data_IF_082036235808
#
_entry.id   IF_082036235808
#
_cell.length_a   1.000
_cell.length_b   1.000
_cell.length_c   1.000
_cell.angle_alpha   90.00
_cell.angle_beta   90.00
_cell.angle_gamma   90.00
#
_symmetry.space_group_name_H-M   'P 1'
#
loop_
_entity.id
_entity.type
_entity.pdbx_description
1 polymer ?
#
# COMPACT_ATOMS: atom_id res chain seq x y z
N UNK A 1 -71.05 -11.82 43.25
CA UNK A 1 -71.06 -11.46 42.14
C UNK A 1 -70.17 -10.02 42.90
N UNK A 2 -68.69 -10.39 41.83
CA UNK A 2 -68.62 -10.55 40.20
C UNK A 2 -67.38 -11.12 40.21
N UNK A 3 -66.66 -11.93 39.20
CA UNK A 3 -65.43 -12.00 39.34
C UNK A 3 -65.24 -11.73 37.93
N UNK A 4 -64.08 -10.75 38.39
CA UNK A 4 -62.84 -10.53 37.58
C UNK A 4 -61.31 -10.88 36.90
N UNK A 5 -61.31 -11.18 35.68
CA UNK A 5 -60.75 -12.11 35.23
C UNK A 5 -59.42 -11.37 34.86
N UNK A 6 -58.11 -11.43 35.12
CA UNK A 6 -56.91 -10.90 34.67
C UNK A 6 -56.11 -11.48 33.59
N UNK A 7 -56.33 -10.64 32.61
CA UNK A 7 -55.64 -11.14 31.54
C UNK A 7 -53.87 -10.99 31.28
N UNK A 8 -53.16 -12.10 31.27
CA UNK A 8 -51.80 -12.30 31.20
C UNK A 8 -51.78 -11.70 29.47
N UNK A 9 -51.04 -10.80 29.25
CA UNK A 9 -50.85 -10.92 28.16
C UNK A 9 -49.16 -11.46 27.99
N UNK A 10 -48.79 -12.30 27.28
CA UNK A 10 -48.18 -13.26 27.24
C UNK A 10 -46.95 -12.36 26.16
N UNK A 11 -45.89 -11.74 26.71
CA UNK A 11 -45.16 -10.99 25.19
C UNK A 11 -44.03 -12.26 24.78
N UNK A 12 -44.40 -12.90 23.69
CA UNK A 12 -43.29 -13.49 22.79
C UNK A 12 -42.18 -12.53 22.65
N UNK A 13 -41.07 -13.03 23.73
CA UNK A 13 -39.82 -12.83 23.13
C UNK A 13 -39.30 -13.95 21.88
N UNK A 14 -39.79 -13.03 20.43
CA UNK A 14 -38.75 -13.84 19.80
C UNK A 14 -37.30 -13.48 20.20
N UNK A 15 -36.84 -14.42 19.98
CA UNK A 15 -35.17 -15.19 20.30
C UNK A 15 -34.76 -13.95 19.06
N UNK A 16 -34.00 -13.04 19.51
CA UNK A 16 -32.94 -12.41 18.36
C UNK A 16 -31.87 -13.75 17.52
N UNK A 17 -32.16 -14.43 16.79
CA UNK A 17 -31.36 -14.82 16.03
C UNK A 17 -29.84 -14.82 16.25
N UNK A 18 -28.95 -15.14 16.60
CA UNK A 18 -27.96 -14.69 16.59
C UNK A 18 -27.26 -13.90 15.17
N UNK A 19 -27.10 -12.83 15.36
CA UNK A 19 -26.85 -12.04 13.97
C UNK A 19 -25.66 -13.03 13.53
N UNK A 20 -25.62 -13.16 12.42
CA UNK A 20 -24.39 -13.61 11.76
C UNK A 20 -23.16 -12.39 12.02
N UNK A 21 -22.46 -12.57 12.48
CA UNK A 21 -21.16 -11.52 12.75
C UNK A 21 -20.69 -11.16 11.08
N UNK A 22 -19.94 -9.85 10.92
CA UNK A 22 -19.64 -9.02 9.38
C UNK A 22 -18.65 -10.28 8.93
N UNK A 23 -19.02 -10.60 7.60
CA UNK A 23 -18.95 -12.09 7.41
C UNK A 23 -16.98 -12.07 7.10
N UNK A 24 -16.01 -13.19 8.11
CA UNK A 24 -15.02 -13.49 7.92
C UNK A 24 -14.49 -13.51 6.10
N UNK A 25 -13.67 -13.03 5.98
CA UNK A 25 -13.12 -13.30 4.67
C UNK A 25 -12.17 -14.43 4.64
N UNK A 26 -12.57 -15.66 3.92
CA UNK A 26 -11.71 -16.79 3.68
C UNK A 26 -10.78 -16.49 3.39
N UNK A 27 -9.99 -15.88 3.56
CA UNK A 27 -8.05 -15.87 3.03
C UNK A 27 -7.42 -16.29 4.01
N UNK A 28 -6.38 -16.59 3.37
CA UNK A 28 -4.96 -16.27 4.27
C UNK A 28 -3.90 -16.32 3.53
N UNK A 29 -2.56 -15.89 4.63
CA UNK A 29 -1.01 -16.31 3.95
C UNK A 29 -0.73 -17.53 3.73
N UNK A 30 -0.50 -17.83 2.91
CA UNK A 30 0.58 -18.85 2.20
C UNK A 30 1.82 -18.52 2.01
N UNK A 31 3.07 -18.97 3.01
CA UNK A 31 4.49 -18.77 2.94
C UNK A 31 4.66 -19.69 1.61
N UNK A 32 5.57 -18.28 0.42
CA UNK A 32 6.52 -18.86 -0.02
C UNK A 32 7.69 -18.89 -0.51
N UNK A 33 9.27 -19.49 -0.96
CA UNK A 33 10.11 -19.27 -0.73
C UNK A 33 10.53 -18.11 -1.60
N UNK A 34 11.47 -17.03 -1.44
CA UNK A 34 11.76 -15.66 -2.18
C UNK A 34 13.00 -16.57 -2.94
N UNK A 35 13.79 -17.45 -2.61
CA UNK A 35 15.06 -17.58 -2.95
C UNK A 35 16.81 -16.28 -2.63
N UNK A 36 16.08 -15.55 -1.43
CA UNK A 36 16.79 -14.86 -0.64
C UNK A 36 16.60 -14.57 1.22
N UNK A 37 17.65 -14.49 1.28
CA UNK A 37 17.29 -14.18 3.02
C UNK A 37 17.22 -12.35 3.30
N UNK A 38 17.59 -11.82 2.39
CA UNK A 38 17.63 -10.42 2.45
C UNK A 38 16.19 -9.57 2.60
N UNK A 39 16.24 -8.71 3.60
CA UNK A 39 14.78 -8.06 3.62
C UNK A 39 14.47 -7.47 2.58
N UNK A 40 12.91 -7.37 2.36
CA UNK A 40 12.23 -7.55 1.33
C UNK A 40 11.19 -6.28 1.55
N UNK A 41 11.67 -5.00 0.46
CA UNK A 41 10.77 -3.81 1.66
C UNK A 41 9.63 -3.37 0.16
N UNK A 42 9.55 -3.68 -1.19
CA UNK A 42 9.16 -3.31 -2.62
C UNK A 42 8.08 -4.30 -2.62
N UNK A 43 7.26 -4.50 -2.91
CA UNK A 43 6.21 -5.62 -3.73
C UNK A 43 5.49 -5.04 -4.93
N UNK A 44 5.26 -5.34 -6.05
CA UNK A 44 4.26 -4.81 -7.02
C UNK A 44 3.51 -5.96 -7.65
N UNK A 45 2.44 -6.51 -7.18
CA UNK A 45 1.48 -7.40 -8.22
C UNK A 45 1.25 -6.96 -9.40
N UNK A 46 1.85 -7.72 -10.51
CA UNK A 46 1.19 -6.67 -11.92
C UNK A 46 -0.14 -7.80 -11.96
N UNK A 47 -0.22 -9.01 -12.34
CA UNK A 47 -1.12 -9.95 -11.82
C UNK A 47 -0.94 -11.21 -11.16
N UNK A 48 -1.88 -12.42 -11.20
CA UNK A 48 -2.25 -13.74 -10.19
C UNK A 48 -0.99 -14.42 -10.29
N UNK A 49 -0.08 -14.58 -11.64
CA UNK A 49 0.96 -14.73 -12.37
C UNK A 49 2.19 -13.93 -12.25
N UNK A 50 2.43 -13.15 -11.74
CA UNK A 50 3.43 -12.46 -12.36
C UNK A 50 3.56 -11.08 -10.78
N UNK A 51 4.60 -10.85 -10.50
CA UNK A 51 4.84 -10.35 -8.70
C UNK A 51 6.28 -9.89 -9.09
N UNK A 52 6.29 -8.99 -8.52
CA UNK A 52 7.87 -8.43 -8.73
C UNK A 52 8.03 -8.15 -6.64
N UNK A 53 9.20 -8.18 -6.07
CA UNK A 53 9.74 -7.52 -4.87
C UNK A 53 11.11 -7.06 -4.97
N UNK A 54 11.08 -6.10 -3.77
CA UNK A 54 12.67 -5.61 -4.19
C UNK A 54 13.17 -5.19 -2.45
N UNK A 55 14.30 -4.90 -2.40
CA UNK A 55 14.81 -5.00 -1.28
C UNK A 55 16.46 -4.32 -0.55
N UNK A 56 16.97 -5.19 0.30
CA UNK A 56 18.10 -4.40 0.57
C UNK A 56 19.29 -5.16 -0.14
N UNK A 57 20.26 -4.48 -0.36
CA UNK A 57 21.53 -4.52 -0.79
C UNK A 57 21.64 -5.36 -2.23
N UNK A 58 20.62 -4.45 -3.12
CA UNK A 58 20.23 -3.99 -4.26
C UNK A 58 19.42 -5.05 -5.05
N UNK A 59 18.71 -5.76 -4.25
CA UNK A 59 18.07 -7.10 -4.19
C UNK A 59 16.86 -6.61 -5.24
N UNK A 60 16.61 -7.18 -5.97
CA UNK A 60 15.03 -7.71 -6.51
C UNK A 60 15.11 -9.02 -7.08
N UNK A 61 13.76 -9.68 -6.76
CA UNK A 61 12.89 -10.95 -6.48
C UNK A 61 11.66 -11.10 -7.73
N UNK A 62 11.49 -12.31 -8.38
CA UNK A 62 10.33 -12.09 -9.36
C UNK A 62 10.02 -13.56 -9.23
N UNK A 63 8.33 -13.72 -9.49
CA UNK A 63 7.66 -14.98 -10.02
C UNK A 63 7.07 -14.51 -11.52
N UNK A 64 6.72 -15.20 -12.22
CA UNK A 64 5.70 -15.56 -13.47
C UNK A 64 5.61 -16.39 -13.38
N UNK A 65 4.70 -17.52 -12.17
CA UNK A 65 4.55 -19.15 -12.57
C UNK A 65 3.31 -19.05 -11.56
N UNK A 66 2.84 -17.58 -10.71
CA UNK A 66 2.04 -17.15 -9.31
C UNK A 66 2.59 -17.41 -8.13
N UNK A 67 3.84 -17.07 -7.75
CA UNK A 67 4.70 -17.48 -6.57
C UNK A 67 5.17 -19.11 -6.60
N UNK A 68 5.08 -19.73 -7.73
CA UNK A 68 5.11 -21.50 -7.16
C UNK A 68 6.97 -21.34 -6.99
N UNK A 69 7.20 -20.36 -8.41
CA UNK A 69 8.93 -20.31 -7.75
C UNK A 69 9.28 -18.58 -7.69
N UNK A 70 10.29 -18.44 -7.27
CA UNK A 70 10.33 -17.07 -7.22
C UNK A 70 12.34 -16.76 -7.64
N UNK A 71 12.82 -15.88 -8.15
CA UNK A 71 14.16 -16.00 -9.30
C UNK A 71 14.64 -14.67 -8.43
N UNK A 72 15.69 -14.72 -7.20
CA UNK A 72 16.42 -13.36 -6.55
C UNK A 72 17.40 -13.50 -7.68
N UNK A 73 17.79 -12.00 -7.75
CA UNK A 73 18.90 -11.11 -7.85
C UNK A 73 19.16 -10.40 -7.76
N UNK A 74 20.59 -9.78 -7.83
CA UNK A 74 20.59 -8.50 -7.75
C UNK A 74 21.27 -7.25 -9.38
N UNK A 75 20.55 -6.06 -8.83
CA UNK A 75 21.06 -5.16 -9.99
C UNK A 75 22.80 -4.73 -9.50
N UNK A 76 23.42 -5.44 -10.56
CA UNK A 76 25.16 -4.71 -11.06
C UNK A 76 24.92 -3.79 -10.52
N UNK A 77 26.04 -3.37 -9.78
CA UNK A 77 27.04 -2.30 -9.05
C UNK A 77 25.38 -1.26 -8.11
N UNK A 78 24.97 -2.13 -7.54
CA UNK A 78 23.65 -1.50 -6.84
C UNK A 78 23.48 -2.16 -5.47
N UNK A 79 24.95 -3.28 -5.58
CA UNK A 79 25.11 -4.28 -4.30
C UNK A 79 24.94 -3.19 -2.75
N UNK A 80 25.30 -1.88 -2.47
CA UNK A 80 25.32 -1.27 -1.81
C UNK A 80 23.77 -0.30 -1.19
N UNK A 81 22.86 -0.43 -2.28
CA UNK A 81 21.78 0.22 -2.39
C UNK A 81 20.67 -0.56 -1.62
N UNK A 82 19.74 0.40 -0.95
CA UNK A 82 18.23 -0.46 -0.69
C UNK A 82 16.89 0.17 -1.64
N UNK A 83 16.77 -0.60 -2.49
CA UNK A 83 15.49 -0.78 -2.93
C UNK A 83 14.39 -1.00 -1.92
N UNK A 84 13.41 0.48 -2.10
CA UNK A 84 12.32 0.52 -1.32
C UNK A 84 10.97 1.18 -2.00
N UNK A 85 11.04 0.36 -2.72
CA UNK A 85 9.87 0.59 -4.11
C UNK A 85 10.52 -0.17 -5.35
N UNK A 86 9.28 -0.45 -5.73
CA UNK A 86 9.18 -1.41 -7.18
C UNK A 86 7.57 -1.05 -7.69
N UNK A 87 7.76 -0.29 -9.04
CA UNK A 87 6.60 -0.37 -9.87
C UNK A 87 6.71 -1.24 -11.32
N UNK A 88 5.47 -2.11 -11.39
CA UNK A 88 5.87 -3.27 -12.27
C UNK A 88 4.84 -3.12 -13.31
N UNK A 89 4.93 -3.11 -14.63
CA UNK A 89 4.01 -3.50 -15.44
C UNK A 89 3.86 -4.61 -16.15
N UNK A 90 4.84 -5.80 -16.16
CA UNK A 90 4.91 -6.90 -16.81
C UNK A 90 5.47 -7.88 -16.03
N UNK A 91 5.10 -9.03 -16.81
CA UNK A 91 6.85 -9.48 -16.96
C UNK A 91 7.87 -9.23 -17.65
N UNK A 92 9.11 -8.33 -17.42
CA UNK A 92 9.63 -7.96 -18.60
C UNK A 92 9.93 -5.89 -18.01
N UNK A 93 8.87 -5.66 -18.05
CA UNK A 93 9.27 -3.79 -17.63
C UNK A 93 9.12 -3.43 -15.76
N UNK A 94 9.62 -2.95 -15.18
CA UNK A 94 9.59 -2.83 -13.88
C UNK A 94 10.72 -1.58 -13.40
N UNK A 95 10.31 -0.76 -12.56
CA UNK A 95 11.36 -0.19 -11.53
C UNK A 95 11.75 -0.03 -10.42
N UNK A 96 12.65 0.17 -10.04
CA UNK A 96 13.19 0.24 -8.75
C UNK A 96 13.37 1.39 -8.05
N UNK A 97 12.98 1.99 -7.11
CA UNK A 97 13.60 3.14 -6.30
C UNK A 97 14.66 2.58 -5.11
N UNK A 98 16.22 2.95 -5.40
CA UNK A 98 16.48 2.97 -4.09
C UNK A 98 16.77 4.34 -3.41
N UNK A 99 16.56 4.10 -2.00
CA UNK A 99 16.52 4.92 -1.04
C UNK A 99 17.91 6.07 -0.61
N UNK A 100 18.33 6.70 0.10
CA UNK A 100 19.47 7.02 1.03
C UNK A 100 20.05 8.62 0.67
N UNK A 101 20.28 9.02 1.29
CA UNK A 101 20.96 10.74 1.04
C UNK A 101 22.03 10.84 -0.44
N UNK A 102 21.75 11.92 -0.57
CA UNK A 102 22.46 12.14 -2.19
C UNK A 102 22.40 11.18 -3.68
N UNK A 103 23.31 10.83 -3.89
CA UNK A 103 23.69 10.17 -4.79
C UNK A 103 22.94 8.69 -4.67
N UNK A 104 22.70 8.03 -3.33
CA UNK A 104 21.51 6.94 -3.16
C UNK A 104 20.79 6.33 -3.00
N UNK A 105 19.90 7.83 -3.80
CA UNK A 105 18.67 7.72 -3.80
C UNK A 105 18.18 7.65 -5.97
N UNK A 106 18.21 7.00 -6.00
CA UNK A 106 18.17 6.61 -7.13
C UNK A 106 17.26 5.52 -8.25
N UNK A 107 16.82 5.86 -9.59
CA UNK A 107 15.42 5.00 -10.25
C UNK A 107 16.31 4.40 -11.44
N UNK A 108 16.28 3.11 -11.60
CA UNK A 108 16.20 1.46 -11.84
C UNK A 108 15.02 1.42 -12.96
N UNK A 109 14.82 1.30 -14.48
CA UNK A 109 14.11 0.48 -15.30
C UNK A 109 14.95 -0.52 -15.99
N UNK A 110 14.17 -2.06 -15.87
CA UNK A 110 14.25 -2.85 -16.98
C UNK A 110 13.25 -3.01 -17.71
N UNK A 111 13.60 -3.41 -19.02
CA UNK A 111 12.55 -4.16 -19.91
C UNK A 111 12.72 -5.63 -20.68
N UNK A 112 13.55 -6.22 -19.50
CA UNK A 112 13.63 -8.00 -20.42
C UNK A 112 13.73 -8.49 -18.94
N UNK A 113 13.19 -8.04 -18.03
CA UNK A 113 12.52 -9.18 -16.99
C UNK A 113 13.87 -8.75 -15.95
N UNK A 114 14.91 -8.08 -16.03
CA UNK A 114 15.84 -8.05 -15.07
C UNK A 114 17.08 -8.52 -15.44
N UNK A 115 17.42 -8.77 -16.61
CA UNK A 115 18.54 -9.55 -17.08
C UNK A 115 19.58 -8.16 -17.37
N UNK A 116 19.29 -6.83 -17.85
CA UNK A 116 19.37 -5.81 -17.48
C UNK A 116 18.85 -4.56 -16.84
N UNK A 117 19.45 -3.73 -15.91
CA UNK A 117 18.73 -2.37 -15.39
C UNK A 117 19.35 -1.12 -15.81
N UNK A 118 19.17 -0.33 -16.44
CA UNK A 118 19.36 0.81 -16.78
C UNK A 118 19.00 2.05 -15.75
N UNK A 119 20.01 3.02 -15.08
CA UNK A 119 19.71 3.78 -14.57
C UNK A 119 19.31 4.73 -15.09
N UNK A 120 17.94 5.31 -14.59
CA UNK A 120 16.96 6.23 -15.39
C UNK A 120 17.11 7.71 -14.35
N UNK A 121 17.78 7.96 -13.32
CA UNK A 121 18.08 8.87 -12.30
C UNK A 121 19.18 8.97 -11.37
N UNK A 122 19.46 9.68 -10.72
CA UNK A 122 20.36 9.96 -9.46
C UNK A 122 20.47 11.06 -9.27
N UNK A 123 19.71 11.04 -7.70
CA UNK A 123 19.40 12.28 -7.03
C UNK A 123 20.50 13.16 -6.80
N UNK A 124 20.96 14.21 -7.18
CA UNK A 124 22.13 15.21 -6.84
C UNK A 124 22.43 16.59 -6.26
N UNK A 125 20.49 16.26 -5.71
CA UNK A 125 20.46 17.76 -4.91
C UNK A 125 20.58 16.98 -3.28
N UNK A 126 22.16 17.32 -2.65
CA UNK A 126 22.05 17.27 -1.07
C UNK A 126 21.44 17.35 -0.34
N UNK A 127 21.06 16.44 0.56
CA UNK A 127 20.26 16.06 2.01
C UNK A 127 18.73 15.68 1.12
N UNK A 128 18.35 15.79 0.04
CA UNK A 128 17.37 14.89 -0.44
C UNK A 128 17.39 13.77 -0.51
N UNK A 129 16.25 13.07 -0.45
CA UNK A 129 16.11 11.45 -0.12
C UNK A 129 14.41 11.15 -0.30
N UNK A 130 14.73 10.39 -1.50
CA UNK A 130 13.80 10.01 -2.31
C UNK A 130 12.41 8.75 -1.84
N UNK A 131 11.30 9.09 -0.91
CA UNK A 131 10.49 8.34 -0.73
C UNK A 131 9.96 6.89 -1.25
N UNK A 132 9.10 7.61 -2.23
CA UNK A 132 8.15 6.33 -3.27
C UNK A 132 8.37 7.23 -4.61
N UNK A 133 7.73 6.37 -5.59
CA UNK A 133 7.35 6.65 -6.88
C UNK A 133 6.19 5.74 -7.05
N UNK A 134 5.75 6.79 -8.02
CA UNK A 134 4.11 5.96 -8.70
C UNK A 134 3.82 6.10 -9.92
N UNK A 135 3.53 5.19 -10.80
CA UNK A 135 3.22 5.29 -12.34
C UNK A 135 1.70 5.36 -12.54
N UNK A 136 0.93 6.01 -13.45
CA UNK A 136 -0.13 5.83 -14.14
C UNK A 136 -0.10 5.40 -15.10
N UNK A 137 1.36 5.19 -15.77
CA UNK A 137 1.09 4.09 -16.90
C UNK A 137 2.65 3.78 -17.36
N UNK A 138 3.22 3.29 -18.46
CA UNK A 138 4.50 2.94 -18.62
C UNK A 138 5.61 4.30 -18.87
N UNK A 139 4.45 5.52 -19.18
CA UNK A 139 5.27 6.61 -19.97
C UNK A 139 5.01 7.88 -18.76
N UNK A 140 4.45 7.80 -18.16
CA UNK A 140 4.15 8.72 -16.82
C UNK A 140 4.13 8.38 -15.77
N UNK A 141 5.03 9.00 -15.22
CA UNK A 141 5.46 8.19 -13.66
C UNK A 141 6.07 9.84 -12.20
N UNK A 142 5.79 9.53 -11.29
CA UNK A 142 6.14 10.38 -10.50
C UNK A 142 7.23 10.34 -9.06
N UNK A 143 8.04 11.23 -8.88
CA UNK A 143 8.95 10.37 -7.44
C UNK A 143 8.57 11.77 -6.54
N UNK A 144 8.57 11.88 -5.40
CA UNK A 144 8.75 12.60 -4.29
C UNK A 144 9.80 12.34 -2.95
N UNK A 145 10.64 13.13 -2.58
CA UNK A 145 11.87 13.57 -1.76
C UNK A 145 10.86 14.14 -0.50
N UNK A 146 12.03 14.06 0.61
CA UNK A 146 11.70 14.66 1.58
C UNK A 146 12.13 16.05 1.57
N UNK A 147 11.89 17.03 2.53
CA UNK A 147 11.98 18.32 2.24
C UNK A 147 13.49 18.69 2.17
N UNK A 148 14.19 20.23 1.37
CA UNK A 148 15.27 20.39 1.25
C UNK A 148 14.66 21.81 1.05
N UNK A 149 15.34 22.52 2.27
CA UNK A 149 15.36 24.41 2.30
C UNK A 149 13.42 24.67 3.03
N UNK A 150 13.31 24.00 3.63
CA UNK A 150 11.70 23.69 3.93
C UNK A 150 10.70 23.32 2.50
N UNK A 151 10.66 22.69 1.42
CA UNK A 151 9.87 22.16 0.64
C UNK A 151 10.20 20.92 0.07
N UNK A 152 9.21 20.23 -0.16
CA UNK A 152 9.43 18.85 -0.65
C UNK A 152 10.19 18.88 -2.11
N UNK A 153 10.47 17.90 -2.73
CA UNK A 153 11.46 17.65 -4.30
C UNK A 153 10.16 16.65 -4.60
N UNK A 154 9.37 17.20 -5.37
CA UNK A 154 9.12 16.57 -7.00
C UNK A 154 9.79 16.14 -7.57
N UNK A 155 9.82 15.22 -8.38
CA UNK A 155 10.14 15.29 -10.25
C UNK A 155 9.61 13.92 -11.13
N UNK A 156 9.03 14.12 -12.36
CA UNK A 156 7.99 13.97 -12.83
C UNK A 156 8.87 13.36 -14.19
N UNK A 157 8.03 12.14 -14.98
CA UNK A 157 8.64 11.38 -16.28
C UNK A 157 7.61 11.62 -17.01
N UNK A 158 7.88 11.77 -18.93
CA UNK A 158 6.73 11.89 -19.67
C UNK A 158 7.34 11.02 -20.60
N UNK A 159 8.73 10.63 -20.39
CA UNK A 159 9.28 9.62 -21.43
C UNK A 159 9.76 8.11 -21.00
N UNK A 160 8.63 7.66 -20.13
CA UNK A 160 9.15 6.19 -19.15
C UNK A 160 10.59 5.94 -18.25
N UNK A 161 10.57 7.37 -17.72
CA UNK A 161 11.55 7.19 -17.05
C UNK A 161 12.99 7.53 -18.19
N UNK A 162 13.08 8.03 -19.15
CA UNK A 162 14.03 8.55 -19.75
C UNK A 162 14.70 9.84 -19.26
N UNK A 163 13.88 10.70 -19.06
CA UNK A 163 14.28 11.91 -18.20
C UNK A 163 13.50 12.22 -16.90
N UNK A 164 13.66 12.80 -16.32
CA UNK A 164 13.13 12.90 -14.94
C UNK A 164 13.10 14.63 -14.76
N UNK A 165 12.33 15.51 -14.81
CA UNK A 165 11.87 17.14 -14.78
C UNK A 165 11.74 17.37 -13.23
N UNK A 166 12.27 17.83 -12.31
CA UNK A 166 11.80 18.98 -11.33
C UNK A 166 10.39 19.77 -11.34
N UNK A 167 9.60 19.14 -10.75
CA UNK A 167 8.13 20.40 -10.22
C UNK A 167 8.95 22.33 -9.83
N UNK A 168 8.30 22.61 -9.73
CA UNK A 168 8.60 24.06 -8.85
C UNK A 168 8.30 24.31 -8.27
N UNK A 169 9.40 24.32 -6.92
CA UNK A 169 9.15 24.22 -6.10
C UNK A 169 8.00 25.24 -5.22
N UNK A 170 7.71 26.28 -5.92
CA UNK A 170 6.42 27.38 -5.75
C UNK A 170 5.15 26.55 -5.95
N UNK A 171 5.22 25.57 -6.10
CA UNK A 171 4.21 24.58 -6.70
C UNK A 171 4.08 24.24 -5.44
N UNK A 172 4.93 23.71 -4.59
CA UNK A 172 4.44 22.69 -3.29
C UNK A 172 4.42 23.76 -2.32
N UNK A 173 3.21 23.06 -1.03
CA UNK A 173 3.24 23.51 -0.27
C UNK A 173 4.31 23.75 1.02
N UNK A 174 4.55 24.48 1.69
CA UNK A 174 6.10 24.34 2.35
C UNK A 174 5.61 23.35 3.99
N UNK A 175 6.69 22.55 3.79
CA UNK A 175 6.90 21.53 4.79
C UNK A 175 6.81 22.13 6.53
N UNK A 176 5.91 21.41 7.29
CA UNK A 176 6.43 22.51 8.50
C UNK A 176 7.59 21.23 9.20
N UNK A 177 8.18 22.12 10.06
CA UNK A 177 9.08 21.89 11.20
C UNK A 177 8.81 20.20 11.52
N UNK A 178 9.88 19.39 11.02
CA UNK A 178 10.31 17.91 11.28
C UNK A 178 9.49 16.84 10.24
N UNK A 179 8.46 17.71 9.67
CA UNK A 179 7.71 16.85 8.47
C UNK A 179 8.75 16.18 7.09
N UNK A 180 7.64 14.91 7.29
CA UNK A 180 8.96 14.29 6.67
C UNK A 180 7.95 13.18 5.67
N UNK A 181 8.00 12.75 4.15
CA UNK A 181 7.77 11.13 3.95
C UNK A 181 8.29 10.07 4.57
N UNK A 182 7.83 8.90 3.94
CA UNK A 182 8.26 7.66 4.67
C UNK A 182 8.47 6.55 3.36
N UNK A 183 9.69 6.51 2.88
CA UNK A 183 9.83 5.19 2.66
C UNK A 183 9.26 3.85 2.75
N UNK A 184 8.03 3.84 2.86
CA UNK A 184 6.78 3.07 3.18
C UNK A 184 6.85 1.57 2.35
N UNK A 185 7.47 1.42 1.51
CA UNK A 185 7.32 0.46 0.65
C UNK A 185 6.75 0.63 -0.79
N UNK A 186 7.00 2.26 -1.07
CA UNK A 186 6.03 2.91 -2.73
C UNK A 186 5.09 2.85 -1.91
N UNK A 187 4.34 2.83 -0.72
CA UNK A 187 2.52 2.89 -0.92
C UNK A 187 2.59 4.13 -0.15
N UNK A 188 3.34 4.70 0.68
CA UNK A 188 3.24 6.64 0.72
C UNK A 188 3.03 7.54 -0.35
N UNK A 189 3.11 6.76 -1.48
CA UNK A 189 2.26 7.30 -2.80
C UNK A 189 1.11 7.05 -3.48
N UNK A 190 0.31 7.63 -4.11
CA UNK A 190 -0.78 6.83 -4.94
C UNK A 190 -1.05 7.49 -6.07
N UNK A 191 -1.00 7.03 -7.02
CA UNK A 191 -1.72 7.47 -8.41
C UNK A 191 -2.94 6.85 -8.76
N UNK A 192 -4.05 7.87 -9.29
CA UNK A 192 -5.26 7.47 -9.86
C UNK A 192 -5.68 8.60 -11.44
N UNK A 193 -6.25 7.15 -11.94
CA UNK A 193 -6.77 7.81 -13.09
C UNK A 193 -5.84 8.26 -14.50
N UNK A 194 -5.36 9.17 -15.29
CA UNK A 194 -4.62 10.17 -15.47
C UNK A 194 -3.61 11.45 -15.15
N UNK A 195 -3.87 11.73 -14.20
CA UNK A 195 -3.56 12.56 -13.32
C UNK A 195 -3.65 13.19 -11.97
N UNK A 196 -4.46 12.01 -11.62
CA UNK A 196 -4.45 12.20 -9.64
C UNK A 196 -3.14 11.88 -9.37
N UNK A 197 -2.53 12.14 -8.02
CA UNK A 197 -1.65 12.09 -7.29
C UNK A 197 -1.69 12.73 -6.02
N UNK A 198 -1.32 11.52 -4.87
CA UNK A 198 -1.42 11.74 -3.38
C UNK A 198 -0.14 11.10 -3.04
N UNK A 199 0.34 12.18 -1.62
CA UNK A 199 1.26 11.66 -1.39
C UNK A 199 1.16 11.84 0.38
N UNK A 200 1.68 10.90 1.35
CA UNK A 200 1.34 11.00 2.71
C UNK A 200 2.52 10.98 3.26
N UNK A 201 2.50 11.97 4.37
CA UNK A 201 3.42 12.86 5.63
C UNK A 201 2.82 12.60 7.06
N UNK A 202 3.95 12.49 7.53
CA UNK A 202 4.03 12.54 9.51
C UNK A 202 4.75 13.99 9.55
N UNK A 203 5.19 13.33 11.17
CA UNK A 203 6.08 14.52 11.83
C UNK A 203 4.96 15.45 12.74
N UNK A 204 5.30 16.06 12.90
CA UNK A 204 4.46 17.72 13.80
C UNK A 204 2.92 17.58 13.26
N UNK A 205 2.74 17.01 12.33
CA UNK A 205 1.22 16.69 11.32
C UNK A 205 1.43 15.13 10.88
N UNK A 206 0.55 14.63 10.66
CA UNK A 206 -0.07 13.83 9.59
C UNK A 206 -0.87 14.35 8.20
N UNK A 207 -0.21 14.90 7.32
CA UNK A 207 -0.96 15.42 5.98
C UNK A 207 -0.55 14.47 4.72
N UNK A 208 -1.56 14.78 3.63
CA UNK A 208 -1.77 14.28 2.88
C UNK A 208 -1.45 15.60 1.67
N UNK A 209 -0.73 15.58 0.76
CA UNK A 209 -0.45 16.34 -0.46
C UNK A 209 -1.12 15.75 -1.74
N UNK A 210 -1.20 16.58 -2.25
CA UNK A 210 -2.30 15.82 -3.59
C UNK A 210 -2.93 16.84 -4.69
N UNK A 211 -2.88 16.64 -5.93
CA UNK A 211 -2.98 17.27 -7.10
C UNK A 211 -3.37 16.74 -8.35
N UNK A 212 -4.26 17.01 -8.83
CA UNK A 212 -5.15 16.63 -9.99
C UNK A 212 -4.46 16.96 -11.86
N UNK A 213 -3.54 16.86 -11.72
CA UNK A 213 -2.64 17.70 -12.64
C UNK A 213 -1.49 16.93 -13.22
N UNK A 214 -1.16 15.92 -12.41
CA UNK A 214 0.28 15.28 -12.75
C UNK A 214 1.18 15.83 -11.86
N UNK A 215 0.85 16.40 -10.74
CA UNK A 215 1.87 16.81 -9.59
C UNK A 215 2.22 18.29 -10.20
N UNK A 216 1.84 19.07 -10.80
CA UNK A 216 2.04 20.23 -11.58
C UNK A 216 1.31 21.41 -10.18
N UNK A 217 0.35 21.08 -9.74
CA UNK A 217 0.27 22.12 -8.83
C UNK A 217 -0.72 21.25 -7.42
N UNK A 218 -0.06 21.79 -6.07
CA UNK A 218 -0.75 20.91 -5.15
C UNK A 218 -1.19 21.85 -4.06
N UNK A 219 -2.43 20.85 -3.28
CA UNK A 219 -2.94 21.48 -2.48
C UNK A 219 -2.38 19.71 -1.37
N UNK A 220 -2.77 20.63 0.19
CA UNK A 220 -2.48 20.13 1.50
C UNK A 220 -3.62 20.18 2.28
N UNK A 221 -3.98 18.47 2.44
CA UNK A 221 -5.02 18.45 4.01
C UNK A 221 -4.20 17.52 5.16
N UNK A 222 -4.54 17.85 6.33
CA UNK A 222 -4.62 17.30 7.22
C UNK A 222 -5.60 16.08 7.35
N UNK A 223 -5.15 14.62 8.16
CA UNK A 223 -5.32 13.71 8.62
C UNK A 223 -5.81 13.52 10.24
N UNK A 224 -6.28 13.02 10.29
CA UNK A 224 -6.90 12.24 11.90
C UNK A 224 -5.55 10.82 12.34
N UNK A 225 -4.63 10.79 11.50
CA UNK A 225 -3.97 9.25 11.92
C UNK A 225 -2.54 10.40 12.99
N UNK A 226 -2.37 9.26 13.71
CA UNK A 226 -1.21 9.59 14.65
C UNK A 226 -0.16 10.44 13.87
N UNK A 227 0.28 11.28 14.70
CA UNK A 227 1.37 12.39 15.07
C UNK A 227 2.27 12.83 15.77
N UNK A 228 3.92 13.06 15.68
CA UNK A 228 5.15 12.81 16.48
C UNK A 228 6.08 12.00 15.94
N UNK A 229 7.13 12.37 16.18
CA UNK A 229 8.07 11.08 16.03
C UNK A 229 7.76 9.69 15.57
N UNK A 230 7.92 9.51 14.30
CA UNK A 230 8.04 7.88 13.59
C UNK A 230 6.47 7.70 13.50
N UNK A 231 5.28 8.70 13.71
CA UNK A 231 4.13 8.68 12.88
C UNK A 231 3.51 9.65 11.82
N UNK A 232 2.47 8.92 11.04
CA UNK A 232 1.67 9.57 10.43
C UNK A 232 1.49 8.59 9.29
N UNK A 233 1.55 9.26 7.74
CA UNK A 233 0.73 8.79 6.69
C UNK A 233 1.41 7.80 6.20
N UNK A 234 1.36 6.53 6.35
CA UNK A 234 2.48 5.57 5.75
C UNK A 234 2.11 4.85 4.11
N UNK A 235 0.86 4.82 4.13
CA UNK A 235 0.29 3.99 2.99
C UNK A 235 -1.34 4.78 2.15
N UNK A 236 -1.11 4.98 1.34
CA UNK A 236 -2.42 5.41 0.48
C UNK A 236 -2.95 4.54 -0.61
N UNK A 237 -4.26 4.39 -0.70
CA UNK A 237 -5.10 3.73 -1.36
C UNK A 237 -6.16 4.37 -2.31
N UNK A 238 -6.62 4.60 -3.00
CA UNK A 238 -7.62 5.42 -4.18
C UNK A 238 -8.01 4.35 -5.04
N UNK A 239 -9.21 3.90 -4.81
CA UNK A 239 -10.00 3.40 -5.91
C UNK A 239 -11.21 4.56 -6.58
N UNK A 240 -11.21 5.78 -6.65
CA UNK A 240 -12.09 6.34 -7.37
C UNK A 240 -10.94 7.71 -7.07
N UNK A 241 -11.08 8.96 -7.71
CA UNK A 241 -10.58 10.24 -7.75
C UNK A 241 -10.97 11.02 -6.51
N UNK A 242 -11.88 10.45 -6.20
CA UNK A 242 -12.75 10.78 -4.68
C UNK A 242 -12.88 10.23 -3.36
N UNK A 243 -12.98 9.11 -4.10
CA UNK A 243 -12.78 7.56 -2.84
C UNK A 243 -11.77 7.23 -2.42
N UNK A 244 -10.58 7.21 -1.32
CA UNK A 244 -9.64 6.52 -0.67
C UNK A 244 -9.40 6.30 0.79
N UNK A 245 -8.41 5.48 1.31
CA UNK A 245 -7.62 5.73 2.60
C UNK A 245 -6.19 5.89 2.76
N UNK A 246 -6.08 6.31 4.29
CA UNK A 246 -4.74 6.37 4.47
C UNK A 246 -4.84 5.75 5.68
N UNK A 247 -4.03 5.04 5.44
CA UNK A 247 -3.24 3.77 6.67
C UNK A 247 -1.82 4.11 7.18
N UNK A 248 -1.57 3.98 8.83
CA UNK A 248 -0.17 4.36 9.31
C UNK A 248 -0.53 4.03 10.49
N UNK A 249 -0.48 5.07 11.15
CA UNK A 249 -0.06 4.71 13.08
C UNK A 249 1.56 5.86 13.24
N UNK A 250 1.86 4.94 14.13
CA UNK A 250 3.30 5.22 15.00
C UNK A 250 4.45 3.88 14.59
N UNK A 251 5.25 3.51 13.77
CA UNK A 251 6.03 2.41 13.73
C UNK A 251 6.97 2.33 15.21
N UNK A 252 7.14 3.11 15.98
CA UNK A 252 8.29 3.39 17.12
C UNK A 252 6.99 2.45 18.24
N UNK A 253 5.85 2.75 18.22
CA UNK A 253 4.65 2.24 19.29
C UNK A 253 3.59 1.27 17.96
N UNK A 254 4.24 0.38 17.39
CA UNK A 254 3.64 -0.30 16.57
C UNK A 254 2.28 -1.62 17.23
N UNK A 255 2.29 -1.25 18.49
CA UNK A 255 0.52 -1.50 18.92
C UNK A 255 -0.37 -0.67 19.16
N UNK A 256 -0.15 0.45 19.12
CA UNK A 256 -0.78 1.65 19.30
C UNK A 256 -1.91 1.50 18.21
N UNK A 257 -3.13 1.46 18.66
CA UNK A 257 -4.53 1.69 17.36
C UNK A 257 -4.64 3.06 17.31
N UNK A 258 -4.96 4.03 18.00
CA UNK A 258 -5.06 5.05 17.72
C UNK A 258 -4.53 5.85 16.25
N UNK A 259 -5.39 6.11 15.82
CA UNK A 259 -4.89 7.27 14.36
C UNK A 259 -4.43 6.48 13.29
N UNK A 260 -4.55 5.09 13.33
CA UNK A 260 -4.10 3.87 12.25
C UNK A 260 -4.78 4.19 10.78
N UNK A 261 -5.82 4.61 10.97
CA UNK A 261 -6.52 4.83 9.11
C UNK A 261 -7.48 5.80 9.39
N UNK A 262 -7.51 6.67 8.13
CA UNK A 262 -8.49 7.59 7.71
C UNK A 262 -8.91 7.40 6.42
N UNK A 263 -10.45 7.77 6.24
CA UNK A 263 -10.90 8.01 4.62
C UNK A 263 -11.32 9.32 4.07
N UNK A 264 -11.14 9.54 2.61
CA UNK A 264 -11.95 10.71 2.19
C UNK A 264 -12.74 10.09 1.13
N UNK A 265 -13.82 11.29 0.96
CA UNK A 265 -14.77 10.91 -0.32
C UNK A 265 -14.89 11.88 -1.33
N UNK A 266 -14.12 12.73 -1.07
CA UNK A 266 -13.82 13.94 -1.59
C UNK A 266 -12.14 14.39 -2.50
N UNK A 267 -11.48 13.64 -2.71
CA UNK A 267 -9.88 13.43 -3.35
C UNK A 267 -9.11 13.97 -2.44
N UNK A 268 -9.06 13.62 -1.07
CA UNK A 268 -8.14 13.84 0.27
C UNK A 268 -8.38 15.22 0.49
N UNK A 269 -9.33 15.98 0.00
CA UNK A 269 -9.54 17.00 0.83
C UNK A 269 -9.39 17.39 1.96
N UNK A 270 -10.93 16.35 2.78
CA UNK A 270 -10.92 16.46 3.75
C UNK A 270 -10.65 14.83 4.15
N UNK A 271 -10.43 14.31 5.47
CA UNK A 271 -10.18 13.08 5.96
C UNK A 271 -10.83 12.84 7.44
N UNK A 272 -11.39 12.15 7.75
CA UNK A 272 -12.25 11.93 8.30
C UNK A 272 -11.91 9.77 9.33
N UNK A 273 -11.88 9.89 10.62
CA UNK A 273 -11.84 8.42 11.27
C UNK A 273 -12.99 7.37 10.99
N UNK A 274 -12.86 6.36 10.20
CA UNK A 274 -13.32 5.13 9.96
C UNK A 274 -14.43 5.06 11.68
N UNK A 275 -15.54 4.75 10.95
CA UNK A 275 -16.89 4.95 12.50
C UNK A 275 -17.04 3.66 12.83
N UNK A 276 -15.85 2.61 12.50
CA UNK A 276 -16.53 0.93 12.83
C UNK A 276 -14.58 0.80 13.46
N UNK A 277 -14.60 -0.42 13.73
CA UNK A 277 -13.15 -1.15 14.33
C UNK A 277 -12.07 -0.94 13.49
N UNK A 278 -11.03 -0.70 14.03
CA UNK A 278 -10.15 -0.03 14.27
C UNK A 278 -8.82 -0.72 13.58
N UNK A 279 -7.94 -0.38 12.52
CA UNK A 279 -7.00 -1.87 12.79
C UNK A 279 -6.22 -2.31 14.24
N UNK A 280 -5.49 -3.26 14.28
CA UNK A 280 -4.66 -4.29 15.38
C UNK A 280 -3.46 -2.99 15.78
N UNK A 281 -3.39 -1.76 14.91
CA UNK A 281 -1.86 -1.19 15.32
C UNK A 281 -1.56 -0.65 14.34
N UNK A 282 -0.40 -0.29 13.91
CA UNK A 282 0.17 0.45 13.01
C UNK A 282 0.72 -0.64 11.58
N UNK A 283 0.09 0.01 10.95
CA UNK A 283 0.59 -0.90 9.41
C UNK A 283 1.27 0.02 8.36
N UNK A 284 1.88 -0.53 7.85
CA UNK A 284 2.93 -0.01 6.76
C UNK A 284 2.49 0.15 5.50
N UNK A 285 1.20 -0.52 5.09
CA UNK A 285 1.37 -0.79 3.69
C UNK A 285 -0.73 -1.12 3.67
N UNK A 286 -1.27 -0.54 3.01
CA UNK A 286 -2.76 -1.56 2.41
C UNK A 286 -3.00 -1.51 1.11
N UNK A 287 -3.69 -2.74 0.62
CA UNK A 287 -3.89 -3.36 -0.67
C UNK A 287 -5.25 -3.45 -1.08
N UNK A 288 -5.60 -3.41 -1.90
CA UNK A 288 -7.57 -3.91 -2.42
C UNK A 288 -7.25 -4.99 -2.86
N UNK A 289 -8.10 -5.94 -2.23
CA UNK A 289 -8.85 -7.22 -2.69
C UNK A 289 -10.09 -6.97 -3.18
N UNK A 290 -10.09 -7.65 -4.51
CA UNK A 290 -11.43 -7.17 -6.02
C UNK A 290 -12.37 -8.06 -5.49
N UNK A 291 -12.76 -8.81 -4.59
CA UNK A 291 -13.69 -9.63 -4.40
C UNK A 291 -14.81 -8.99 -4.35
N UNK A 292 -15.81 -8.69 -5.11
CA UNK A 292 -17.19 -8.32 -5.22
C UNK A 292 -17.21 -7.01 -5.36
N UNK A 293 -18.90 -6.94 -5.60
CA UNK A 293 -19.01 -5.48 -5.76
C UNK A 293 -18.96 -3.85 -4.74
N UNK A 294 -18.11 -4.43 -3.98
CA UNK A 294 -17.45 -3.85 -2.74
C UNK A 294 -15.88 -3.78 -2.36
N UNK A 295 -15.70 -2.59 -1.72
CA UNK A 295 -14.18 -2.31 -1.54
C UNK A 295 -13.54 -2.96 -0.14
N UNK A 296 -13.26 -4.43 -0.85
CA UNK A 296 -12.38 -4.78 0.42
C UNK A 296 -11.47 -4.17 0.32
N UNK A 297 -10.09 -4.47 1.44
CA UNK A 297 -8.67 -3.79 1.56
C UNK A 297 -8.16 -5.30 2.82
N UNK A 298 -6.58 -5.46 2.44
CA UNK A 298 -6.20 -5.91 3.32
C UNK A 298 -4.38 -4.57 4.02
N UNK A 299 -4.97 -4.57 4.88
CA UNK A 299 -3.64 -4.22 5.78
C UNK A 299 -2.39 -4.76 6.12
N UNK A 300 -1.11 -4.81 5.95
CA UNK A 300 -0.01 -5.39 6.69
C UNK A 300 0.76 -4.37 7.41
N UNK A 301 1.62 -4.84 8.47
CA UNK A 301 2.68 -4.32 9.04
C UNK A 301 3.70 -5.62 9.99
N UNK A 302 4.23 -4.53 10.74
CA UNK A 302 5.20 -5.59 11.73
C UNK A 302 4.76 -6.41 12.58
N UNK A 303 3.37 -5.93 13.18
CA UNK A 303 2.99 -6.69 13.85
C UNK A 303 1.75 -7.76 13.42
N UNK A 304 1.31 -7.64 12.53
CA UNK A 304 0.84 -8.53 11.79
C UNK A 304 -0.12 -8.01 10.67
N UNK A 305 -1.53 -8.32 9.70
CA UNK A 305 -1.79 -8.09 9.58
C UNK A 305 -3.56 -7.91 9.44
N UNK A 306 -4.31 -7.07 8.83
CA UNK A 306 -6.08 -6.80 9.20
C UNK A 306 -6.73 -7.08 7.80
N UNK A 307 -7.89 -6.83 7.88
CA UNK A 307 -8.82 -7.99 6.42
C UNK A 307 -9.87 -6.19 6.81
N UNK A 308 -10.70 -5.63 5.76
CA UNK A 308 -11.88 -4.86 5.57
C UNK A 308 -12.81 -5.41 4.92
N UNK A 309 -13.89 -5.69 4.91
CA UNK A 309 -14.95 -6.16 3.84
C UNK A 309 -15.80 -4.93 3.32
N UNK A 310 -15.79 -4.05 3.96
CA UNK A 310 -16.43 -2.49 3.94
C UNK A 310 -16.00 -1.38 3.65
N UNK A 311 -15.01 -1.02 2.90
CA UNK A 311 -14.51 0.31 2.86
C UNK A 311 -13.50 0.37 3.94
N UNK A 312 -12.79 -0.02 4.67
CA UNK A 312 -11.77 0.32 6.08
C UNK A 312 -13.17 0.59 7.33
N UNK A 313 -14.25 0.56 7.08
CA UNK A 313 -14.94 0.87 7.97
C UNK A 313 -14.86 0.32 9.74
N UNK A 314 -15.06 -1.39 8.99
CA UNK A 314 -14.19 -1.77 10.25
C UNK A 314 -13.09 -2.52 9.73
N UNK A 315 -12.21 -3.46 10.54
CA UNK A 315 -11.34 -4.00 10.57
C UNK A 315 -11.29 -5.14 11.04
N UNK A 316 -10.83 -6.48 10.57
CA UNK A 316 -10.29 -7.46 11.80
C UNK A 316 -9.13 -8.76 11.48
N UNK A 317 -8.93 -8.99 12.22
CA UNK A 317 -7.32 -8.76 12.58
C UNK A 317 -7.29 -10.46 11.84
N UNK A 318 -6.02 -10.33 10.61
CA UNK A 318 -6.40 -11.47 9.81
C UNK A 318 -5.18 -12.81 9.88
N UNK A 319 -3.69 -12.04 10.20
CA UNK A 319 -2.55 -13.13 11.12
C UNK A 319 -1.44 -12.34 11.36
N UNK A 320 -1.00 -12.98 12.80
CA UNK A 320 0.32 -11.81 13.17
C UNK A 320 1.72 -11.92 12.47
N UNK A 321 1.96 -12.43 11.56
CA UNK A 321 3.01 -12.11 10.58
C UNK A 321 3.28 -11.41 10.40
N UNK A 322 4.49 -10.59 10.83
CA UNK A 322 5.07 -9.62 10.20
C UNK A 322 5.29 -9.06 8.70
N UNK A 323 4.83 -8.24 7.81
CA UNK A 323 5.25 -7.65 6.75
C UNK A 323 5.01 -6.31 6.72
N UNK A 324 6.44 -5.88 5.11
CA UNK A 324 6.67 -4.47 5.28
C UNK A 324 5.64 -4.13 4.83
N UNK A 325 5.33 -4.84 3.21
CA UNK A 325 4.63 -4.28 2.15
C UNK A 325 3.69 -5.30 1.46
N UNK A 326 2.51 -5.07 1.04
CA UNK A 326 1.20 -5.51 0.51
C UNK A 326 1.07 -5.26 -1.24
N UNK A 327 0.86 -5.80 -2.05
CA UNK A 327 0.76 -5.70 -3.08
C UNK A 327 -0.41 -6.60 -4.12
N UNK A 328 -1.38 -6.04 -4.47
CA UNK A 328 -2.80 -6.59 -4.94
C UNK A 328 -2.68 -6.47 -6.49
N UNK A 329 -3.18 -7.02 -7.62
CA UNK A 329 -3.08 -6.56 -9.30
C UNK A 329 -3.93 -5.54 -9.32
N UNK A 330 -3.80 -4.58 -10.13
CA UNK A 330 -4.38 -3.72 -10.61
C UNK A 330 -5.59 -4.25 -11.03
N UNK A 331 -5.81 -5.09 -11.64
CA UNK A 331 -6.88 -5.98 -12.32
C UNK A 331 -7.64 -7.03 -11.56
N UNK A 332 -8.86 -6.95 -11.81
CA UNK A 332 -10.06 -7.90 -10.91
C UNK A 332 -9.45 -9.46 -10.90
N UNK A 333 -8.47 -9.77 -9.55
CA UNK A 333 -7.81 -10.69 -9.02
C UNK A 333 -7.42 -11.08 -7.95
N UNK A 334 -8.30 -12.18 -7.31
CA UNK A 334 -8.47 -12.26 -5.74
C UNK A 334 -7.09 -12.51 -5.20
N UNK A 335 -5.80 -11.86 -5.36
CA UNK A 335 -4.70 -12.14 -4.49
C UNK A 335 -4.22 -11.11 -4.32
N UNK A 336 -2.96 -11.18 -3.44
CA UNK A 336 -1.92 -10.33 -2.76
C UNK A 336 -0.52 -11.08 -2.77
N UNK A 337 0.49 -10.21 -2.91
CA UNK A 337 1.76 -10.76 -2.43
C UNK A 337 2.26 -9.99 -1.33
N UNK A 338 2.67 -10.48 -0.23
CA UNK A 338 3.42 -9.70 1.20
C UNK A 338 4.79 -9.80 0.50
N UNK A 339 5.23 -8.93 1.53
CA UNK A 339 6.85 -9.38 2.10
C UNK A 339 7.50 -8.78 3.01
N UNK A 340 8.37 -9.07 3.47
CA UNK A 340 8.84 -8.62 5.03
C UNK A 340 10.62 -9.09 4.92
N UNK A 341 10.69 -9.55 6.95
CA UNK A 341 12.26 -9.69 6.89
C UNK A 341 12.51 -11.07 6.33
N UNK A 342 13.89 -11.37 6.34
CA UNK A 342 14.44 -12.31 6.21
C UNK A 342 14.33 -12.78 4.89
N UNK A 343 13.82 -12.23 3.79
CA UNK A 343 13.26 -13.01 2.57
C UNK A 343 11.95 -13.10 2.28
N UNK A 344 11.44 -12.89 3.61
CA UNK A 344 9.66 -13.24 3.55
C UNK A 344 8.57 -13.28 2.24
N UNK A 345 8.20 -14.00 2.09
CA UNK A 345 7.07 -13.84 1.61
C UNK A 345 6.34 -14.72 0.85
N UNK A 346 4.97 -14.44 1.22
CA UNK A 346 3.51 -14.70 1.25
C UNK A 346 2.65 -14.32 -0.09
N UNK A 347 1.59 -15.09 -0.35
CA UNK A 347 0.48 -14.86 -1.27
C UNK A 347 -0.88 -15.14 -0.42
N UNK A 348 -1.71 -13.96 -0.48
CA UNK A 348 -3.19 -14.52 0.10
C UNK A 348 -3.61 -15.14 -0.72
N UNK A 349 -4.58 -16.41 -0.44
CA UNK A 349 -4.88 -17.18 -0.97
C UNK A 349 -6.26 -17.61 -0.22
N UNK A 350 -7.84 -18.13 -1.04
CA UNK A 350 -8.65 -18.45 -0.41
C UNK A 350 -8.36 -19.70 1.18
N UNK A 351 -8.93 -19.80 2.09
CA UNK A 351 -9.14 -20.46 3.34
C UNK A 351 -9.18 -22.15 3.15
N UNK A 352 -9.99 -22.12 2.73
CA UNK A 352 -10.75 -23.16 2.37
C UNK A 352 -10.43 -23.04 0.49
N UNK A 353 -10.77 -24.95 0.38
CA UNK A 353 -10.13 -25.50 -1.36
C UNK A 353 -11.37 -25.02 -1.77
N UNK A 354 -11.56 -24.59 -3.19
CA UNK A 354 -13.12 -24.49 -3.71
C UNK A 354 -13.33 -25.89 -3.93
N UNK A 355 -14.34 -25.85 -3.66
CA UNK A 355 -15.03 -27.13 -3.91
C UNK A 355 -15.54 -27.52 -5.36
N UNK A 356 -14.90 -28.73 -6.09
CA UNK A 356 -14.68 -29.14 -6.96
C UNK A 356 -15.98 -29.18 -7.83
N UNK A 357 -16.18 -28.60 -8.69
CA UNK A 357 -17.27 -28.26 -9.49
C UNK A 357 -17.95 -29.80 -9.65
N UNK A 358 -19.21 -30.12 -9.31
CA UNK A 358 -20.03 -31.43 -9.89
C UNK A 358 -19.31 -31.53 -11.84
N UNK A 359 -18.71 -32.83 -12.08
CA UNK A 359 -18.52 -33.17 -13.37
C UNK A 359 -20.12 -32.91 -13.87
N UNK A 360 -19.81 -32.46 -15.18
CA UNK A 360 -20.90 -32.63 -16.43
C UNK A 360 -22.17 -33.99 -16.17
N UNK A 361 -23.24 -33.76 -15.42
CA UNK A 361 -24.02 -35.01 -15.72
C UNK A 361 -23.87 -35.37 -17.39
N UNK A 362 -23.50 -36.76 -17.60
CA UNK A 362 -23.63 -36.94 -18.35
C UNK A 362 -24.84 -36.98 -18.94
N UNK A 363 -25.46 -36.54 -20.52
CA UNK A 363 -26.30 -37.08 -21.11
C UNK A 363 -27.22 -38.42 -21.14
#
# INVERSE_FOLDING_TARGET
MTTGAVWLATWLVIGAGAGAGPGNVDVKWEPQVSGTTVRLRGVSAVDARVAWASGDKGTFVRTTDGGKTWKASTVPGAEGLDFRDVDAFSERTAYLLSIGTGDKSRIYKTTDGGATWKLQFTNAVPGAFFDGMAFWDEQHGIAFSDPVDGRFIVITTEDGGATWKPVMKEALPPALPGEAGFAASGTSIAVQGTSHVWFGLGGSAARVLYSADRGQNWNIATTPLATGEGAGVFSLLFWSDKAGIAVGGNYKKPEETAGTAAVTLNGGKTWSVPSGTSLGGYRSCVASLLHARRPMFVAVGPTGSDVSVNGGRTWEPLDATGFHAVSSPRRKQDTAYAVGEEGRIARLVPASPAEPKPAPKKP
#
